data_IF_591981526399
#
_entry.id   IF_591981526399
#
_cell.length_a   1.000
_cell.length_b   1.000
_cell.length_c   1.000
_cell.angle_alpha   90.00
_cell.angle_beta   90.00
_cell.angle_gamma   90.00
#
_symmetry.space_group_name_H-M   'P 1'
#
loop_
_entity.id
_entity.type
_entity.pdbx_description
1 polymer ?
#
# COMPACT_ATOMS: atom_id res chain seq x y z
N UNK A 1 6.24 -2.23 11.84
CA UNK A 1 6.46 -3.16 10.33
C UNK A 1 6.90 -2.32 9.05
N UNK A 2 6.94 -2.24 7.93
CA UNK A 2 7.18 -2.28 6.96
C UNK A 2 6.34 -2.86 5.79
N UNK A 3 5.65 -2.12 5.56
CA UNK A 3 4.58 -2.49 4.32
C UNK A 3 5.09 -1.79 2.94
N UNK A 4 5.39 -2.26 1.68
CA UNK A 4 5.76 -1.56 0.56
C UNK A 4 5.27 -2.00 -0.63
N UNK A 5 4.65 -1.59 -1.73
CA UNK A 5 4.43 -1.93 -3.01
C UNK A 5 5.19 -1.92 -3.81
N UNK A 6 6.04 -2.78 -4.73
CA UNK A 6 7.38 -3.15 -5.33
C UNK A 6 6.42 -3.33 -6.77
N UNK A 7 7.00 -2.88 -7.88
CA UNK A 7 6.45 -2.91 -9.01
C UNK A 7 7.76 -2.86 -10.25
N UNK A 8 8.02 -4.28 -10.46
CA UNK A 8 8.83 -4.89 -10.91
C UNK A 8 8.66 -4.14 -12.51
N UNK A 9 9.76 -3.58 -13.22
CA UNK A 9 9.77 -3.37 -14.69
C UNK A 9 10.20 -3.95 -15.20
N UNK A 10 9.53 -4.16 -16.30
CA UNK A 10 10.18 -5.55 -17.92
C UNK A 10 10.48 -4.53 -18.54
N UNK A 11 12.35 -4.26 -18.76
CA UNK A 11 12.89 -3.54 -19.44
C UNK A 11 12.99 -3.83 -20.80
N UNK A 12 12.67 -4.99 -21.01
CA UNK A 12 12.60 -5.52 -22.42
C UNK A 12 11.23 -5.29 -23.56
N UNK A 13 10.22 -5.36 -22.79
CA UNK A 13 8.71 -5.32 -22.79
C UNK A 13 7.97 -3.45 -22.45
N UNK A 14 9.39 -3.00 -22.07
CA UNK A 14 8.73 -1.52 -21.67
C UNK A 14 7.41 -1.22 -21.03
N UNK A 15 7.69 -2.09 -19.60
CA UNK A 15 5.82 -2.26 -19.32
C UNK A 15 6.56 -2.50 -17.55
N UNK A 16 5.80 -2.37 -16.70
CA UNK A 16 5.48 -2.22 -15.23
C UNK A 16 4.87 -3.73 -15.23
N UNK A 17 5.28 -4.68 -14.35
CA UNK A 17 4.39 -6.08 -14.24
C UNK A 17 3.73 -5.60 -13.16
N UNK A 18 3.01 -7.01 -12.46
CA UNK A 18 2.11 -6.81 -11.24
C UNK A 18 2.84 -6.44 -10.02
N UNK A 19 2.19 -5.68 -9.25
CA UNK A 19 2.93 -5.58 -8.39
C UNK A 19 2.69 -6.62 -6.87
N UNK A 20 3.81 -6.58 -6.54
CA UNK A 20 4.76 -7.25 -5.02
C UNK A 20 4.92 -6.67 -3.74
N UNK A 21 3.66 -7.27 -3.03
CA UNK A 21 3.99 -7.09 -1.83
C UNK A 21 5.11 -6.94 -0.90
N UNK A 22 5.66 -6.18 -0.40
CA UNK A 22 6.93 -6.37 0.63
C UNK A 22 7.04 -6.16 1.92
N UNK A 23 6.35 -6.91 2.89
CA UNK A 23 6.49 -6.80 3.95
C UNK A 23 7.29 -7.30 5.16
N UNK A 24 8.16 -6.69 5.95
CA UNK A 24 8.99 -6.73 6.63
C UNK A 24 8.84 -6.46 7.97
N UNK A 25 8.73 -7.40 8.96
CA UNK A 25 8.94 -7.50 10.17
C UNK A 25 9.45 -6.54 10.90
N UNK A 26 9.09 -5.67 12.03
CA UNK A 26 10.28 -5.05 13.05
C UNK A 26 11.68 -6.08 13.16
N UNK A 27 11.64 -7.06 13.63
CA UNK A 27 12.54 -8.02 13.79
C UNK A 27 13.50 -7.74 12.79
N UNK A 28 13.11 -8.22 11.55
CA UNK A 28 13.54 -7.99 10.25
C UNK A 28 14.50 -6.71 9.87
N UNK A 29 13.69 -5.77 9.95
CA UNK A 29 14.11 -4.75 10.06
C UNK A 29 15.66 -4.29 11.07
N UNK A 30 15.12 -4.53 11.99
CA UNK A 30 16.49 -4.76 13.33
C UNK A 30 17.64 -5.13 12.88
N UNK A 31 17.53 -6.92 12.23
CA UNK A 31 18.41 -7.23 11.64
C UNK A 31 18.93 -6.89 10.42
N UNK A 32 18.63 -6.14 9.39
CA UNK A 32 19.29 -5.29 8.01
C UNK A 32 19.26 -4.15 8.60
N UNK A 33 18.55 -3.22 9.56
CA UNK A 33 19.81 -2.10 10.11
C UNK A 33 21.14 -2.43 10.78
N UNK A 34 20.95 -3.45 11.49
CA UNK A 34 22.47 -4.23 12.06
C UNK A 34 23.38 -4.77 11.17
N UNK A 35 23.03 -5.04 10.19
CA UNK A 35 23.53 -5.66 8.79
C UNK A 35 24.93 -4.28 8.05
N UNK A 36 23.70 -3.19 7.90
CA UNK A 36 23.96 -2.64 7.30
C UNK A 36 25.20 -0.92 8.35
N UNK A 37 25.08 -1.08 9.77
CA UNK A 37 26.14 -0.80 9.68
C UNK A 37 27.06 -1.69 10.33
N UNK A 38 27.40 -3.37 9.92
CA UNK A 38 28.02 -3.93 10.09
C UNK A 38 29.01 -4.00 8.65
N UNK A 39 28.09 -3.03 7.58
CA UNK A 39 28.53 -2.29 6.47
C UNK A 39 28.35 -3.62 5.10
N UNK A 40 27.31 -4.17 5.25
CA UNK A 40 26.82 -5.24 4.11
C UNK A 40 26.05 -4.51 3.19
N UNK A 41 26.27 -5.15 2.06
CA UNK A 41 25.69 -4.48 0.95
C UNK A 41 24.42 -4.95 -0.24
N UNK A 42 24.14 -6.39 0.57
CA UNK A 42 22.90 -6.75 0.15
C UNK A 42 22.25 -8.07 0.76
N UNK A 43 21.52 -8.31 0.44
CA UNK A 43 19.87 -8.75 1.22
C UNK A 43 19.30 -9.87 0.29
N UNK A 44 19.29 -11.12 0.49
CA UNK A 44 17.84 -12.03 0.05
C UNK A 44 17.10 -12.00 0.74
N UNK A 45 15.95 -11.55 0.37
CA UNK A 45 14.25 -12.42 1.45
C UNK A 45 13.71 -12.91 0.37
N UNK A 46 13.63 -14.61 1.03
CA UNK A 46 13.15 -15.57 0.40
C UNK A 46 11.53 -15.19 1.05
N UNK A 47 10.33 -15.61 -0.12
CA UNK A 47 8.60 -15.60 0.45
C UNK A 47 8.83 -16.39 1.41
N UNK A 48 8.14 -15.94 2.36
CA UNK A 48 7.80 -16.79 3.34
C UNK A 48 6.44 -18.09 2.82
N UNK A 49 5.90 -17.85 2.30
CA UNK A 49 4.79 -18.77 1.13
C UNK A 49 5.46 -19.38 0.02
N UNK A 50 5.92 -21.18 -0.01
CA UNK A 50 6.10 -21.51 -1.69
C UNK A 50 4.65 -21.29 -2.32
N UNK A 51 4.55 -19.74 -3.12
CA UNK A 51 3.63 -20.34 -4.31
C UNK A 51 5.00 -20.78 -5.51
N UNK A 52 4.56 -21.40 -6.43
CA UNK A 52 5.25 -22.08 -7.97
C UNK A 52 5.93 -20.69 -8.47
N UNK A 53 6.76 -20.75 -8.75
CA UNK A 53 7.70 -19.40 -9.56
C UNK A 53 7.45 -18.40 -8.91
N UNK A 54 7.84 -17.88 -7.22
CA UNK A 54 8.08 -17.00 -6.72
C UNK A 54 9.63 -16.48 -7.02
N UNK A 55 9.57 -15.37 -7.73
CA UNK A 55 10.81 -14.34 -8.00
C UNK A 55 11.57 -14.26 -6.23
N UNK A 56 12.58 -14.72 -6.39
CA UNK A 56 13.41 -13.55 -4.76
C UNK A 56 13.46 -12.39 -5.33
N UNK A 57 13.29 -11.66 -3.89
CA UNK A 57 13.48 -10.67 -3.66
C UNK A 57 14.84 -10.50 -2.93
N UNK A 58 15.83 -9.53 -4.04
CA UNK A 58 17.10 -9.13 -4.02
C UNK A 58 16.82 -7.24 -3.38
N UNK A 59 17.82 -7.14 -2.41
CA UNK A 59 18.02 -5.49 -1.83
C UNK A 59 19.61 -5.21 -2.36
N UNK A 60 19.56 -4.31 -2.83
CA UNK A 60 20.93 -4.03 -2.48
C UNK A 60 21.28 -2.62 -2.56
N UNK A 61 21.82 -2.52 -1.48
CA UNK A 61 22.17 -1.24 -0.45
C UNK A 61 22.97 0.06 -1.45
N UNK A 62 22.79 0.84 -1.63
CA UNK A 62 23.47 2.22 -2.19
C UNK A 62 23.63 3.16 -1.56
N UNK A 63 24.76 3.59 -0.80
CA UNK A 63 25.52 4.13 0.23
C UNK A 63 24.88 5.65 0.11
N UNK A 64 25.21 6.35 -1.28
CA UNK A 64 25.17 7.08 -1.88
C UNK A 64 23.67 7.74 -2.05
N UNK A 65 22.79 6.96 -1.47
CA UNK A 65 21.29 7.55 -1.80
C UNK A 65 20.75 7.08 -0.63
N UNK A 66 21.28 6.52 0.47
CA UNK A 66 20.93 5.85 1.40
C UNK A 66 19.44 5.46 1.51
N UNK A 67 19.69 3.84 0.38
CA UNK A 67 18.41 3.25 0.01
C UNK A 67 18.88 1.46 0.04
N UNK A 68 17.99 0.92 0.07
CA UNK A 68 17.86 -0.37 -0.54
C UNK A 68 17.15 -0.89 -2.21
N UNK A 69 18.13 -0.35 -3.17
CA UNK A 69 17.00 -1.16 -4.25
C UNK A 69 16.88 -2.37 -4.60
N UNK A 70 15.55 -2.51 -4.74
CA UNK A 70 14.62 -3.53 -4.52
C UNK A 70 14.85 -4.31 -6.21
N UNK A 71 14.96 -5.29 -6.39
CA UNK A 71 14.74 -6.06 -7.37
C UNK A 71 14.05 -7.58 -6.97
N UNK A 72 12.86 -7.85 -8.28
CA UNK A 72 11.99 -9.47 -7.83
C UNK A 72 12.50 -10.10 -9.23
N UNK A 73 12.70 -10.99 -9.58
CA UNK A 73 13.25 -12.25 -10.28
C UNK A 73 14.11 -11.14 -11.28
N UNK A 74 15.12 -10.45 -10.93
CA UNK A 74 16.28 -10.17 -11.33
C UNK A 74 15.72 -8.79 -12.29
N UNK A 75 14.66 -8.35 -11.99
CA UNK A 75 13.89 -6.82 -12.52
C UNK A 75 13.73 -5.70 -11.14
N UNK A 76 14.19 -4.47 -11.72
CA UNK A 76 14.09 -3.01 -10.76
C UNK A 76 12.38 -3.18 -10.49
N UNK A 77 12.31 -3.05 -9.30
CA UNK A 77 10.89 -3.12 -8.84
C UNK A 77 10.86 -1.96 -7.86
N UNK A 78 11.36 -1.02 -7.31
CA UNK A 78 11.54 0.20 -7.00
C UNK A 78 12.80 0.58 -5.85
N UNK A 79 12.33 0.78 -4.67
CA UNK A 79 13.26 1.47 -3.71
C UNK A 79 12.80 1.40 -2.24
N UNK A 80 13.62 0.99 -0.87
CA UNK A 80 13.14 1.71 0.20
C UNK A 80 14.20 2.17 0.97
N UNK A 81 13.92 3.09 1.29
CA UNK A 81 15.02 4.18 1.56
C UNK A 81 15.51 4.17 2.85
N UNK A 82 16.61 3.92 3.85
CA UNK A 82 16.87 3.72 4.88
C UNK A 82 16.04 4.63 6.32
N UNK A 83 15.66 5.92 5.98
CA UNK A 83 14.30 6.61 6.58
C UNK A 83 12.99 6.01 6.50
N UNK A 84 12.77 5.38 5.70
CA UNK A 84 11.33 4.30 5.57
C UNK A 84 11.88 3.13 6.28
N UNK A 85 12.98 2.60 6.60
CA UNK A 85 13.41 1.46 7.45
C UNK A 85 13.00 1.86 8.74
N UNK A 86 13.55 3.09 9.18
CA UNK A 86 13.82 3.48 10.63
C UNK A 86 12.26 3.76 11.15
N UNK A 87 11.78 5.18 10.36
CA UNK A 87 10.62 5.12 10.61
C UNK A 87 9.25 4.02 10.46
N UNK A 88 9.30 2.85 10.40
CA UNK A 88 8.65 1.68 10.20
C UNK A 88 8.85 0.43 11.89
N UNK A 89 9.57 1.22 12.14
CA UNK A 89 9.95 0.52 13.16
C UNK A 89 8.61 1.22 14.25
N UNK A 90 8.24 -0.33 15.21
CA UNK A 90 7.24 0.03 16.12
C UNK A 90 5.84 0.34 15.83
N UNK A 91 5.50 1.16 14.25
CA UNK A 91 4.76 1.37 13.80
C UNK A 91 3.71 0.03 13.86
N UNK A 92 2.96 0.25 15.02
CA UNK A 92 1.09 -0.62 15.12
C UNK A 92 0.20 -0.31 13.79
N UNK A 93 0.14 -1.83 13.00
CA UNK A 93 -0.27 -1.78 11.87
C UNK A 93 -1.43 -1.78 12.58
N UNK A 94 -2.64 -1.23 11.46
CA UNK A 94 -4.05 -0.93 11.86
C UNK A 94 -4.57 -2.79 11.27
N UNK A 95 -5.44 -3.32 11.51
CA UNK A 95 -5.93 -4.59 11.31
C UNK A 95 -6.82 -4.35 9.75
N UNK A 96 -6.94 -3.40 9.43
CA UNK A 96 -7.53 -2.72 8.27
C UNK A 96 -7.25 -1.85 7.38
N UNK A 97 -5.77 -2.30 7.06
CA UNK A 97 -4.93 -1.39 6.56
C UNK A 97 -5.14 -1.13 5.17
N UNK A 98 -4.22 0.19 4.24
CA UNK A 98 -4.36 0.22 2.92
C UNK A 98 -2.92 0.59 2.66
N UNK A 99 -1.95 0.24 1.70
CA UNK A 99 -0.81 0.49 1.43
C UNK A 99 -0.98 2.01 0.19
N UNK A 100 -0.18 3.02 0.55
CA UNK A 100 -0.20 3.88 0.35
C UNK A 100 1.27 4.58 -0.24
N UNK A 101 1.60 5.35 -1.35
CA UNK A 101 2.71 6.35 -1.24
C UNK A 101 2.35 7.66 -0.85
N UNK A 102 3.21 8.53 0.01
CA UNK A 102 2.99 9.42 0.46
C UNK A 102 3.75 11.07 -0.06
N UNK A 103 3.36 11.86 -0.58
CA UNK A 103 4.34 13.04 -1.11
C UNK A 103 4.42 13.62 0.04
N UNK A 104 5.08 13.52 0.62
CA UNK A 104 5.45 14.47 2.27
C UNK A 104 5.39 16.22 1.09
N UNK A 105 6.00 17.13 0.69
CA UNK A 105 5.80 18.33 0.22
C UNK A 105 5.70 18.83 -1.14
N UNK A 106 4.23 19.46 -1.02
CA UNK A 106 4.20 19.82 -2.69
C UNK A 106 4.75 20.71 -3.30
N UNK A 107 5.99 20.53 -2.97
CA UNK A 107 7.23 22.06 -3.21
C UNK A 107 8.41 20.74 -3.30
N UNK A 108 8.73 19.55 -2.87
CA UNK A 108 9.84 18.58 -3.25
C UNK A 108 9.19 17.41 -3.76
N UNK A 109 9.47 16.30 -4.74
CA UNK A 109 9.26 15.29 -5.35
C UNK A 109 9.64 14.24 -3.64
N UNK A 110 9.51 14.39 -2.48
CA UNK A 110 9.52 13.77 -1.81
C UNK A 110 8.73 12.59 -1.29
N UNK A 111 8.52 11.64 -1.87
CA UNK A 111 7.96 10.34 -1.53
C UNK A 111 8.39 9.01 -0.66
N UNK A 112 7.29 8.57 0.29
CA UNK A 112 7.68 7.74 1.37
C UNK A 112 6.18 6.56 1.38
N UNK A 113 6.55 5.44 1.83
CA UNK A 113 5.84 4.28 1.99
C UNK A 113 5.10 5.04 3.11
N UNK A 114 3.32 4.22 3.01
CA UNK A 114 2.67 4.27 4.48
C UNK A 114 1.82 3.49 4.47
N UNK A 115 0.79 3.13 5.38
CA UNK A 115 -0.55 2.92 5.53
C UNK A 115 -1.57 3.88 5.36
N UNK A 116 -2.75 3.84 5.00
CA UNK A 116 -4.08 4.22 5.89
C UNK A 116 -4.82 3.02 6.73
N UNK A 117 -4.85 4.18 7.85
CA UNK A 117 -5.79 3.49 8.87
C UNK A 117 -7.33 4.66 8.49
N UNK A 118 -8.34 3.56 8.05
CA UNK A 118 -9.96 3.97 7.41
C UNK A 118 -10.50 4.09 9.06
N UNK A 119 -10.32 3.26 9.33
CA UNK A 119 -11.08 3.36 11.13
C UNK A 119 -10.91 4.56 12.05
N UNK A 120 -9.25 5.46 12.23
CA UNK A 120 -8.98 6.38 12.45
C UNK A 120 -8.71 7.69 11.42
N UNK A 121 -9.11 7.01 10.48
CA UNK A 121 -9.08 8.28 9.51
C UNK A 121 -7.64 8.70 9.45
N UNK A 122 -6.90 8.53 9.37
CA UNK A 122 -5.12 8.94 9.42
C UNK A 122 -4.08 8.05 8.59
N UNK A 123 -3.03 8.73 8.24
CA UNK A 123 -1.97 7.72 7.56
C UNK A 123 -0.76 7.85 8.16
N UNK A 124 -0.36 6.79 9.01
CA UNK A 124 1.25 5.96 9.25
C UNK A 124 2.15 6.25 8.21
N UNK A 125 2.73 7.39 7.97
CA UNK A 125 4.21 7.52 7.18
C UNK A 125 5.61 6.87 7.71
N UNK A 126 5.78 6.28 6.82
CA UNK A 126 7.14 5.18 7.39
C UNK A 126 8.09 6.36 6.83
N UNK A 127 8.63 7.69 7.98
CA UNK A 127 9.82 8.76 8.08
C UNK A 127 10.30 9.11 9.19
N UNK A 128 11.67 8.72 9.81
CA UNK A 128 11.86 9.10 10.54
C UNK A 128 12.54 10.49 10.76
N UNK A 129 12.92 11.33 9.28
CA UNK A 129 12.95 12.42 8.85
C UNK A 129 12.14 13.47 9.51
N UNK A 130 12.58 14.57 10.63
CA UNK A 130 11.61 15.68 10.88
C UNK A 130 11.20 16.56 9.52
N UNK A 131 10.28 17.32 9.60
CA UNK A 131 10.32 18.86 9.08
C UNK A 131 9.64 18.56 7.36
N UNK A 132 9.44 17.00 7.00
CA UNK A 132 9.37 16.59 5.74
C UNK A 132 7.97 17.01 5.42
N UNK A 133 7.25 17.02 6.02
CA UNK A 133 5.49 17.41 6.00
C UNK A 133 4.82 18.60 6.14
N UNK A 134 5.55 20.16 5.48
CA UNK A 134 5.73 21.42 5.68
C UNK A 134 4.29 21.77 5.43
N UNK A 135 3.56 21.40 3.90
CA UNK A 135 2.48 22.04 3.16
C UNK A 135 2.13 21.36 2.30
N UNK A 136 1.34 20.91 2.14
CA UNK A 136 0.49 19.91 0.86
C UNK A 136 0.55 18.50 0.84
N UNK A 137 0.72 17.58 1.56
CA UNK A 137 0.92 16.28 1.84
C UNK A 137 -0.30 15.51 1.37
N UNK A 138 0.23 14.86 0.52
CA UNK A 138 -0.25 13.64 -0.19
C UNK A 138 -0.60 12.52 -0.28
N UNK A 139 -1.65 11.66 0.09
CA UNK A 139 -0.98 9.71 -0.24
C UNK A 139 -2.06 9.82 -1.43
N UNK A 140 -1.05 8.52 -1.92
CA UNK A 140 -2.29 7.97 -3.38
C UNK A 140 -1.83 6.41 -2.64
N UNK A 141 -2.88 6.06 -3.12
CA UNK A 141 -3.48 4.54 -2.47
C UNK A 141 -3.09 3.65 -3.37
N UNK A 142 -2.37 2.40 -3.00
CA UNK A 142 -1.66 1.74 -4.31
C UNK A 142 -2.16 0.43 -3.73
N UNK A 143 -3.35 0.13 -3.28
CA UNK A 143 -3.70 -1.48 -2.85
C UNK A 143 -3.84 -2.04 -4.25
N UNK A 144 -3.92 -3.61 -4.39
CA UNK A 144 -4.70 -4.11 -5.88
C UNK A 144 -5.92 -3.94 -5.93
N UNK A 145 -6.56 -3.89 -4.91
CA UNK A 145 -8.12 -3.79 -5.35
C UNK A 145 -8.75 -2.53 -6.48
N UNK A 146 -7.59 -1.88 -6.63
CA UNK A 146 -8.23 -0.59 -7.38
C UNK A 146 -7.89 -1.31 -9.10
N UNK A 147 -9.68 -1.64 -9.31
CA UNK A 147 -10.40 -2.20 -10.81
C UNK A 147 -9.43 -1.52 -11.73
N UNK A 148 -9.33 -1.88 -13.05
CA UNK A 148 -8.82 -1.59 -14.17
C UNK A 148 -9.68 -0.36 -14.37
N UNK A 149 -8.29 0.35 -14.79
CA UNK A 149 -9.89 1.64 -15.08
C UNK A 149 -10.14 2.64 -14.02
N UNK A 150 -9.50 2.21 -13.15
CA UNK A 150 -9.63 3.71 -11.57
C UNK A 150 -8.35 4.25 -11.51
N UNK A 151 -8.38 5.04 -12.43
CA UNK A 151 -7.03 5.81 -11.78
C UNK A 151 -6.91 6.20 -10.29
N UNK A 152 -5.83 6.26 -9.35
CA UNK A 152 -6.05 5.74 -8.16
C UNK A 152 -6.13 7.06 -7.13
N UNK A 153 -6.36 6.90 -5.85
CA UNK A 153 -7.34 7.37 -4.81
C UNK A 153 -6.02 8.58 -4.25
N UNK A 154 -6.25 9.86 -5.17
CA UNK A 154 -5.52 10.82 -4.19
C UNK A 154 -6.36 10.93 -3.24
N UNK A 155 -5.76 11.27 -2.15
CA UNK A 155 -6.07 12.17 -1.00
C UNK A 155 -5.18 13.77 -0.14
N UNK A 156 -5.57 14.46 0.02
CA UNK A 156 -4.98 15.31 0.27
C UNK A 156 -5.07 15.50 2.13
N UNK A 157 -3.96 15.54 2.45
CA UNK A 157 -3.49 15.23 4.12
C UNK A 157 -3.47 16.35 4.72
N UNK A 158 -4.19 16.64 5.82
CA UNK A 158 -3.80 17.92 6.63
C UNK A 158 -2.36 17.79 7.32
N UNK A 159 -2.15 19.26 6.97
CA UNK A 159 -0.27 19.44 7.85
C UNK A 159 -0.01 18.62 9.41
N UNK A 160 1.29 18.32 9.07
CA UNK A 160 1.90 17.52 10.66
C UNK A 160 2.73 17.39 10.53
N UNK A 161 3.59 16.66 11.52
CA UNK A 161 5.04 15.71 11.13
C UNK A 161 4.77 14.64 11.25
N UNK A 162 5.29 14.30 10.03
CA UNK A 162 4.85 12.20 10.02
C UNK A 162 5.87 11.72 10.59
N UNK A 163 7.11 12.22 11.37
CA UNK A 163 8.24 11.53 12.36
C UNK A 163 7.73 11.42 13.39
N UNK A 164 6.68 12.35 14.26
CA UNK A 164 6.11 12.17 15.59
C UNK A 164 4.57 12.08 15.58
N UNK A 165 4.03 11.31 14.63
CA UNK A 165 2.74 10.89 14.42
C UNK A 165 2.01 10.72 13.47
N UNK A 166 0.85 10.87 13.12
CA UNK A 166 -0.11 10.28 11.89
C UNK A 166 -0.27 11.87 11.48
N UNK A 167 -0.47 11.62 10.18
CA UNK A 167 -1.24 12.54 9.32
C UNK A 167 -2.57 12.37 9.17
N UNK A 168 -3.58 13.33 9.28
CA UNK A 168 -4.66 12.97 9.09
C UNK A 168 -5.87 13.36 7.83
N UNK A 169 -6.62 12.43 7.39
CA UNK A 169 -6.93 12.50 6.66
C UNK A 169 -8.53 13.38 6.61
N UNK A 170 -8.60 14.76 5.70
CA UNK A 170 -9.95 15.69 5.97
C UNK A 170 -11.23 14.43 5.94
N UNK A 171 -12.15 15.01 6.53
CA UNK A 171 -13.26 13.95 6.71
C UNK A 171 -14.59 13.66 5.68
N UNK A 172 -14.13 15.03 4.81
CA UNK A 172 -14.99 14.33 3.46
C UNK A 172 -14.27 13.80 2.58
N UNK A 173 -13.11 13.64 2.53
CA UNK A 173 -12.05 12.22 1.72
C UNK A 173 -11.73 11.30 2.55
N UNK A 174 -12.40 11.31 3.61
CA UNK A 174 -12.20 9.99 4.37
C UNK A 174 -14.16 9.00 4.30
N UNK A 175 -14.54 9.32 4.02
CA UNK A 175 -16.33 9.36 3.83
C UNK A 175 -16.16 8.53 2.78
N UNK A 176 -15.39 9.40 1.75
CA UNK A 176 -15.34 8.62 0.22
C UNK A 176 -14.63 7.33 0.46
N UNK A 177 -13.34 7.10 0.84
CA UNK A 177 -12.46 6.17 0.75
C UNK A 177 -13.60 4.91 1.45
N UNK A 178 -14.18 5.49 2.84
CA UNK A 178 -14.62 4.18 3.62
C UNK A 178 -15.89 4.11 2.64
N UNK A 179 -16.52 4.65 2.19
CA UNK A 179 -17.80 4.22 1.09
C UNK A 179 -17.42 3.30 -0.11
N UNK A 180 -16.14 3.55 -0.64
CA UNK A 180 -15.15 2.66 -1.87
C UNK A 180 -14.64 1.37 -1.45
N UNK A 181 -14.47 0.97 -0.05
CA UNK A 181 -14.11 0.26 0.64
C UNK A 181 -14.66 -0.84 1.10
N UNK A 182 -15.70 0.14 2.09
CA UNK A 182 -16.57 -0.96 2.30
C UNK A 182 -17.68 -1.21 1.22
N UNK A 183 -18.02 -1.02 0.31
CA UNK A 183 -18.38 -1.46 -0.93
C UNK A 183 -17.70 -2.51 -1.51
N UNK A 184 -16.44 -2.72 -1.43
CA UNK A 184 -15.61 -3.95 -1.86
C UNK A 184 -15.64 -5.05 -0.72
N UNK A 185 -15.57 -5.01 0.33
CA UNK A 185 -16.16 -6.01 1.24
C UNK A 185 -17.21 -7.10 0.76
N UNK A 186 -18.50 -6.42 0.27
CA UNK A 186 -19.66 -6.76 -0.32
C UNK A 186 -19.50 -7.49 -1.78
N UNK A 187 -18.47 -7.16 -2.53
CA UNK A 187 -18.45 -7.15 -3.80
C UNK A 187 -17.51 -8.26 -3.83
N UNK A 188 -16.60 -8.74 -2.99
CA UNK A 188 -15.62 -9.86 -2.80
C UNK A 188 -15.61 -10.57 -1.96
N UNK A 189 -16.40 -10.70 -1.02
CA UNK A 189 -17.16 -12.30 -0.63
C UNK A 189 -17.93 -12.90 -1.68
N UNK A 190 -16.99 -14.45 -2.11
CA UNK A 190 -17.36 -15.37 -3.07
C UNK A 190 -19.27 -15.35 -2.60
N UNK A 191 -20.09 -14.39 -3.23
CA UNK A 191 -21.33 -14.88 -3.25
C UNK A 191 -21.42 -16.11 -3.84
N UNK A 192 -21.76 -17.19 -3.08
CA UNK A 192 -22.09 -18.71 -4.17
C UNK A 192 -23.12 -17.84 -5.20
N UNK A 193 -22.71 -18.85 -6.60
CA UNK A 193 -23.27 -18.58 -7.71
C UNK A 193 -25.14 -18.70 -7.45
N UNK A 194 -25.82 -19.87 -6.60
CA UNK A 194 -26.24 -19.81 -5.58
C UNK A 194 -27.30 -18.83 -5.01
N UNK A 195 -26.59 -17.80 -4.52
CA UNK A 195 -27.21 -16.57 -3.39
C UNK A 195 -27.50 -15.35 -4.25
N UNK A 196 -26.15 -15.46 -6.02
CA UNK A 196 -26.95 -14.59 -6.62
C UNK A 196 -27.94 -15.11 -7.90
N UNK A 197 -28.40 -16.38 -7.63
CA UNK A 197 -29.67 -16.77 -8.48
C UNK A 197 -30.81 -16.93 -7.93
N UNK A 198 -30.50 -16.76 -6.31
CA UNK A 198 -32.27 -16.49 -5.73
C UNK A 198 -32.37 -15.09 -5.56
N UNK A 199 -30.92 -13.79 -5.52
CA UNK A 199 -31.41 -12.74 -5.18
C UNK A 199 -32.20 -12.44 -7.06
N UNK A 200 -31.47 -12.87 -7.73
CA UNK A 200 -32.50 -12.80 -9.59
C UNK A 200 -33.76 -13.29 -9.51
N UNK A 201 -34.06 -14.88 -8.87
CA UNK A 201 -35.20 -15.16 -8.70
C UNK A 201 -36.03 -14.24 -7.75
N UNK A 202 -35.79 -13.58 -6.50
CA UNK A 202 -36.90 -12.70 -5.75
C UNK A 202 -37.14 -11.45 -6.32
N UNK A 203 -35.48 -10.82 -7.03
CA UNK A 203 -36.07 -9.40 -8.00
C UNK A 203 -37.00 -9.90 -9.62
N UNK A 204 -36.96 -10.80 -9.94
CA UNK A 204 -38.12 -11.18 -10.81
C UNK A 204 -39.41 -11.36 -10.35
N UNK A 205 -39.58 -12.39 -9.39
CA UNK A 205 -41.19 -12.71 -8.51
C UNK A 205 -41.57 -10.90 -8.16
N UNK A 206 -40.17 -10.08 -7.82
CA UNK A 206 -40.57 -8.92 -7.44
C UNK A 206 -41.37 -8.30 -8.76
N UNK A 207 -40.17 -8.09 -9.79
CA UNK A 207 -40.92 -7.59 -11.22
C UNK A 207 -42.40 -7.85 -11.39
N UNK A 208 -42.44 -9.32 -11.43
CA UNK A 208 -43.62 -10.00 -11.87
C UNK A 208 -45.33 -9.76 -10.92
N UNK A 209 -44.55 -9.42 -9.63
CA UNK A 209 -45.66 -8.65 -8.98
C UNK A 209 -45.90 -7.35 -9.02
N UNK A 210 -44.85 -6.17 -9.41
CA UNK A 210 -45.26 -5.04 -9.66
C UNK A 210 -45.45 -5.03 -11.14
N UNK A 211 -45.50 -6.13 -12.17
CA UNK A 211 -46.44 -5.84 -13.38
C UNK A 211 -47.80 -6.49 -13.52
N UNK A 212 -48.06 -7.39 -12.35
CA UNK A 212 -49.39 -7.79 -12.03
C UNK A 212 -50.77 -6.71 -11.90
N UNK A 213 -49.73 -5.88 -11.54
CA UNK A 213 -51.54 -5.18 -11.11
C UNK A 213 -51.22 -4.18 -11.97
N UNK A 214 -51.57 -3.99 -13.26
CA UNK A 214 -52.57 -3.17 -14.09
C UNK A 214 -53.69 -3.85 -14.49
#
# INVERSE_FOLDING_TARGET
MLLARLYPYDSHRDQVGASVLLSLSDAKIREILECLADGATSFSISPSQPADELDHLQLNWVREIAALLCSVGGRSAGLVTYDELVGAQEVCLPENYLTCRVRLSSELDIWRSGVVDLALGCVHVYTAQADLALFGACAYITTEAMSPGVTGYFVELDGGEPSEGTLRIPGRALRMLQQTFDTRRFTTQDLPIEALAELGSAVSALQDSMCGKL
#
